data_IF_718835831784
#
_entry.id   IF_718835831784
#
_cell.length_a   1.000
_cell.length_b   1.000
_cell.length_c   1.000
_cell.angle_alpha   90.00
_cell.angle_beta   90.00
_cell.angle_gamma   90.00
#
_symmetry.space_group_name_H-M   'P 1'
#
loop_
_entity.id
_entity.type
_entity.pdbx_description
1 polymer ?
#
# COMPACT_ATOMS: atom_id res chain seq x y z
N UNK A 1 -2.25 -12.13 -4.68
CA UNK A 1 -3.03 -12.36 -3.24
C UNK A 1 -2.76 -11.29 -2.27
N UNK A 2 -2.90 -11.61 -0.97
CA UNK A 2 -2.47 -10.45 0.11
C UNK A 2 -1.33 -10.91 0.75
N UNK A 3 -0.53 -11.98 0.35
CA UNK A 3 0.69 -11.97 1.38
C UNK A 3 1.45 -12.99 0.13
N UNK A 4 2.64 -13.09 -0.35
CA UNK A 4 3.78 -13.64 -0.80
C UNK A 4 3.75 -15.20 0.33
N UNK A 5 3.72 -15.99 -0.27
CA UNK A 5 4.11 -17.35 0.41
C UNK A 5 5.50 -18.34 -0.18
N UNK A 6 6.86 -16.87 0.26
CA UNK A 6 7.74 -17.32 0.38
C UNK A 6 8.44 -17.95 1.63
N UNK A 7 9.06 -18.64 1.64
CA UNK A 7 9.21 -20.02 3.04
C UNK A 7 10.97 -18.92 3.12
N UNK A 8 10.72 -18.58 4.47
CA UNK A 8 12.48 -17.81 5.24
C UNK A 8 13.25 -19.43 4.84
N UNK A 9 14.31 -18.94 4.55
CA UNK A 9 15.30 -19.91 3.86
C UNK A 9 17.07 -19.26 4.21
N UNK A 10 18.03 -20.24 4.68
CA UNK A 10 19.02 -19.98 5.55
C UNK A 10 20.17 -18.88 4.42
N UNK A 11 20.08 -19.30 3.27
CA UNK A 11 21.52 -18.88 2.63
C UNK A 11 20.00 -17.85 1.73
N UNK A 12 19.15 -17.91 1.43
CA UNK A 12 18.09 -17.48 -0.06
C UNK A 12 17.48 -16.22 0.72
N UNK A 13 17.01 -15.40 2.03
CA UNK A 13 16.35 -14.90 2.89
C UNK A 13 14.59 -15.82 2.44
N UNK A 14 14.15 -15.54 1.20
CA UNK A 14 12.65 -16.29 0.90
C UNK A 14 12.97 -16.92 -0.15
N UNK A 15 12.61 -18.49 -0.06
CA UNK A 15 12.55 -19.46 -0.92
C UNK A 15 11.24 -20.09 -1.59
N UNK A 16 10.94 -20.15 -2.78
CA UNK A 16 9.69 -20.88 -3.34
C UNK A 16 9.80 -22.01 -4.10
N UNK A 17 9.14 -22.54 -4.65
CA UNK A 17 9.16 -23.45 -5.08
C UNK A 17 10.31 -23.89 -6.88
N UNK A 18 10.89 -25.03 -6.24
CA UNK A 18 12.01 -25.33 -7.20
C UNK A 18 13.65 -25.19 -6.34
N UNK A 19 13.53 -24.37 -5.20
CA UNK A 19 14.83 -24.13 -4.29
C UNK A 19 14.64 -24.96 -3.40
N UNK A 20 13.86 -26.05 -3.10
CA UNK A 20 13.48 -27.29 -2.29
C UNK A 20 14.04 -28.43 -3.19
N UNK A 21 14.52 -28.77 -4.28
CA UNK A 21 14.79 -29.64 -5.58
C UNK A 21 13.63 -30.34 -5.92
N UNK A 22 12.33 -29.68 -6.02
CA UNK A 22 11.26 -30.26 -6.75
C UNK A 22 11.57 -30.75 -8.27
N UNK A 23 11.32 -31.28 -8.95
CA UNK A 23 11.37 -31.97 -10.16
C UNK A 23 10.09 -31.40 -11.27
N UNK A 24 9.36 -30.55 -10.49
CA UNK A 24 8.31 -29.96 -11.35
C UNK A 24 7.58 -29.07 -10.46
N UNK A 25 7.66 -27.75 -10.73
CA UNK A 25 7.47 -26.31 -10.07
C UNK A 25 6.91 -25.64 -10.56
N UNK A 26 6.05 -24.09 -10.10
CA UNK A 26 5.84 -23.28 -10.57
C UNK A 26 6.46 -21.69 -10.47
N UNK A 27 7.70 -22.17 -10.12
CA UNK A 27 8.68 -21.38 -9.54
C UNK A 27 8.49 -19.83 -8.36
N UNK A 28 8.53 -19.08 -8.83
CA UNK A 28 8.39 -17.64 -7.97
C UNK A 28 6.97 -17.20 -8.31
N UNK A 29 6.09 -18.12 -8.94
CA UNK A 29 4.38 -17.72 -9.43
C UNK A 29 3.55 -17.74 -7.98
N UNK A 30 4.08 -17.91 -6.86
CA UNK A 30 3.73 -18.09 -5.48
C UNK A 30 4.13 -17.00 -4.73
N UNK A 31 4.98 -15.72 -5.26
CA UNK A 31 5.74 -14.60 -4.47
C UNK A 31 4.20 -13.70 -5.54
N UNK A 32 2.99 -13.37 -5.21
CA UNK A 32 2.25 -12.51 -6.15
C UNK A 32 1.86 -11.90 -5.44
N UNK A 33 1.73 -11.54 -4.14
CA UNK A 33 1.27 -10.59 -2.99
C UNK A 33 1.30 -9.37 -2.74
N UNK A 34 0.49 -8.45 -1.96
CA UNK A 34 0.67 -7.37 -1.97
C UNK A 34 1.70 -7.04 -0.73
N UNK A 35 2.12 -8.27 0.65
CA UNK A 35 2.76 -8.12 1.12
C UNK A 35 4.10 -9.45 0.98
N UNK A 36 4.94 -9.32 1.75
CA UNK A 36 6.14 -9.35 1.60
C UNK A 36 5.90 -10.80 2.50
N UNK A 37 6.36 -11.88 2.73
CA UNK A 37 6.44 -12.98 3.34
C UNK A 37 6.39 -12.44 4.90
N UNK A 38 7.10 -11.55 5.80
CA UNK A 38 7.01 -10.96 6.80
C UNK A 38 6.06 -10.11 7.14
N UNK A 39 4.91 -9.97 6.09
CA UNK A 39 4.07 -8.86 5.94
C UNK A 39 4.55 -7.15 5.90
N UNK A 40 5.63 -6.91 5.55
CA UNK A 40 6.15 -5.61 5.14
C UNK A 40 5.26 -5.60 3.91
N UNK A 41 4.58 -4.33 3.69
CA UNK A 41 4.02 -3.90 2.61
C UNK A 41 4.95 -3.68 1.24
N UNK A 42 4.25 -4.52 -0.04
CA UNK A 42 5.22 -3.76 -1.11
C UNK A 42 4.34 -2.66 -1.44
N UNK A 43 5.35 -2.26 -2.79
CA UNK A 43 4.67 -1.04 -2.85
C UNK A 43 3.49 -1.32 -3.48
N UNK A 44 2.95 -2.07 -4.31
CA UNK A 44 2.00 -2.26 -4.39
C UNK A 44 0.03 -2.31 -3.73
N UNK A 45 0.80 -2.61 -2.18
CA UNK A 45 0.06 -2.20 -1.06
C UNK A 45 0.00 -0.64 -0.71
N UNK A 46 0.90 0.03 -1.13
CA UNK A 46 1.02 1.52 -1.06
C UNK A 46 0.25 2.17 -1.92
N UNK A 47 -0.40 1.67 -3.23
CA UNK A 47 -0.64 2.18 -4.29
C UNK A 47 -2.02 1.58 -4.18
N UNK A 48 -2.23 0.79 -3.68
CA UNK A 48 -3.95 0.26 -3.62
C UNK A 48 -4.44 0.50 -2.21
N UNK A 49 -4.00 1.28 -1.14
CA UNK A 49 -4.51 2.12 -0.25
C UNK A 49 -4.85 3.70 -1.00
N UNK A 50 -4.42 3.38 -1.73
CA UNK A 50 -4.55 5.05 -2.12
C UNK A 50 -5.73 5.35 -3.18
N UNK A 51 -5.19 4.06 -4.12
CA UNK A 51 -6.73 3.71 -4.55
C UNK A 51 -8.40 3.46 -4.90
N UNK A 52 -8.43 2.88 -3.21
CA UNK A 52 -9.19 2.87 -2.75
C UNK A 52 -9.50 3.84 -1.24
N UNK A 53 -8.68 4.73 -1.12
CA UNK A 53 -9.11 5.31 -0.02
C UNK A 53 -10.79 6.07 -0.23
N UNK A 54 -11.67 5.67 0.77
CA UNK A 54 -12.69 6.09 1.28
C UNK A 54 -13.29 7.98 0.94
N UNK A 55 -12.05 8.67 1.18
CA UNK A 55 -12.23 10.04 1.48
C UNK A 55 -11.22 10.78 0.54
N UNK A 56 -12.06 11.37 -0.65
CA UNK A 56 -11.48 12.36 -1.61
C UNK A 56 -10.87 13.17 -1.73
N UNK A 57 -9.70 13.81 -1.74
CA UNK A 57 -9.88 15.27 -1.55
C UNK A 57 -8.95 15.67 -3.24
N UNK A 58 -9.87 16.26 -3.76
CA UNK A 58 -9.47 17.14 -4.64
C UNK A 58 -9.64 18.57 -4.97
N UNK A 59 -8.64 19.17 -5.91
CA UNK A 59 -8.14 20.98 -6.10
C UNK A 59 -7.02 20.56 -5.40
N UNK A 60 -6.44 21.81 -6.52
CA UNK A 60 -4.73 22.17 -6.40
C UNK A 60 -4.01 23.31 -5.02
N UNK A 61 -5.07 23.26 -4.59
CA UNK A 61 -5.53 24.43 -3.11
C UNK A 61 -5.30 25.93 -3.56
N UNK A 62 -4.25 26.19 -4.81
CA UNK A 62 -4.37 27.93 -5.46
C UNK A 62 -5.79 28.61 -4.83
N UNK A 63 -6.77 27.85 -5.10
CA UNK A 63 -7.96 29.15 -4.51
C UNK A 63 -7.71 28.84 -2.59
N UNK A 64 -7.09 28.84 -1.86
CA UNK A 64 -6.99 28.27 -0.80
C UNK A 64 -8.23 27.13 0.03
N UNK A 65 -9.02 26.53 -1.27
CA UNK A 65 -9.80 25.65 -0.57
C UNK A 65 -9.22 24.82 -2.03
N UNK A 66 -10.28 23.35 -1.07
CA UNK A 66 -10.02 21.69 -1.56
C UNK A 66 -11.45 21.41 -1.61
N UNK A 67 -11.97 20.62 -2.14
CA UNK A 67 -13.43 19.51 -2.47
C UNK A 67 -12.54 18.42 -1.82
N UNK A 68 -13.44 18.34 -0.54
CA UNK A 68 -13.40 16.41 0.12
C UNK A 68 -14.79 15.99 -0.23
N UNK A 69 -14.55 14.93 -0.44
CA UNK A 69 -15.82 13.78 -1.03
C UNK A 69 -15.73 12.46 0.44
N UNK A 70 -16.64 12.51 0.57
CA UNK A 70 -17.27 11.30 1.84
C UNK A 70 -17.98 10.31 0.51
N UNK A 71 -16.78 9.03 0.54
CA UNK A 71 -17.41 7.73 -0.46
C UNK A 71 -17.45 6.86 0.85
N UNK A 72 -17.60 6.94 1.68
CA UNK A 72 -18.31 5.58 2.93
C UNK A 72 -19.61 5.14 2.59
N UNK A 73 -20.20 4.23 2.78
CA UNK A 73 -21.81 3.94 2.26
C UNK A 73 -22.73 4.01 3.25
N UNK A 74 -21.98 4.18 4.55
CA UNK A 74 -22.41 4.34 6.36
C UNK A 74 -22.29 5.34 7.27
N UNK A 75 -20.70 5.49 7.30
CA UNK A 75 -20.15 6.44 8.01
C UNK A 75 -20.01 7.92 7.91
N UNK A 76 -20.44 9.15 8.36
CA UNK A 76 -19.78 10.41 8.22
C UNK A 76 -17.87 10.54 8.27
N UNK A 77 -17.75 11.90 8.29
CA UNK A 77 -16.53 12.14 8.73
C UNK A 77 -15.63 12.40 10.05
N UNK A 78 -16.49 12.36 11.08
CA UNK A 78 -16.45 12.84 12.22
C UNK A 78 -15.57 12.03 13.07
N UNK A 79 -15.18 10.70 12.50
CA UNK A 79 -13.96 9.82 13.12
C UNK A 79 -12.50 10.16 12.46
N UNK A 80 -12.44 11.34 11.75
CA UNK A 80 -11.44 11.83 11.18
C UNK A 80 -10.81 13.31 11.55
N UNK A 81 -9.86 13.39 11.55
CA UNK A 81 -9.12 14.87 11.37
C UNK A 81 -8.57 15.10 10.53
N UNK A 82 -8.91 16.23 9.96
CA UNK A 82 -7.91 16.95 8.39
C UNK A 82 -7.09 18.22 9.21
N UNK A 83 -6.21 17.32 8.70
CA UNK A 83 -5.02 17.95 8.77
C UNK A 83 -4.05 18.40 7.70
N UNK A 84 -3.21 19.40 7.52
CA UNK A 84 -2.61 20.10 6.13
C UNK A 84 -1.41 20.68 6.42
N UNK A 85 -0.53 20.98 5.73
CA UNK A 85 0.40 21.57 5.44
C UNK A 85 1.07 22.02 4.23
N UNK A 86 1.96 23.63 4.33
CA UNK A 86 2.18 24.08 3.35
C UNK A 86 3.66 24.27 3.48
N UNK A 87 4.33 23.37 2.12
CA UNK A 87 6.06 23.04 2.02
C UNK A 87 6.17 24.06 0.89
N UNK A 88 7.80 24.03 1.02
CA UNK A 88 8.45 24.66 0.04
C UNK A 88 9.58 24.13 -0.22
N UNK A 89 9.79 23.57 -1.16
CA UNK A 89 11.27 22.86 -1.57
C UNK A 89 11.15 21.27 -0.80
N UNK A 90 10.10 20.66 0.05
CA UNK A 90 10.18 20.03 0.39
C UNK A 90 10.01 20.44 2.61
N UNK A 91 10.27 21.33 2.38
CA UNK A 91 10.49 21.91 4.20
C UNK A 91 8.78 22.32 4.37
N UNK A 92 8.57 21.84 5.37
CA UNK A 92 7.42 22.43 6.14
C UNK A 92 7.18 23.99 6.56
N UNK A 93 6.52 24.84 6.18
CA UNK A 93 6.20 26.21 6.64
C UNK A 93 5.10 26.50 7.56
N UNK A 94 4.04 25.86 7.26
CA UNK A 94 2.88 25.62 8.22
C UNK A 94 1.95 24.43 8.09
#
# INVERSE_FOLDING_TARGET
EWIDHGITHPTLGYAYGGDFGEELHDSNFVCDGLLFPDRTPSPGLIEYKKVIEPVRITGDGEAGTVRITNLYDFSDLSHLTFEWSYQVDGETIE
#
